data_IF_855714850737
#
_entry.id   IF_855714850737
#
_cell.length_a   1.000
_cell.length_b   1.000
_cell.length_c   1.000
_cell.angle_alpha   90.00
_cell.angle_beta   90.00
_cell.angle_gamma   90.00
#
_symmetry.space_group_name_H-M   'P 1'
#
loop_
_entity.id
_entity.type
_entity.pdbx_description
1 polymer ?
#
# COMPACT_ATOMS: atom_id res chain seq x y z
N UNK A 1 -39.87 23.29 39.12
CA UNK A 1 -38.93 23.68 37.81
C UNK A 1 -39.46 23.31 36.45
N UNK A 2 -39.69 24.35 35.77
CA UNK A 2 -40.45 24.55 34.55
C UNK A 2 -38.99 23.60 33.55
N UNK A 3 -39.01 22.63 32.86
CA UNK A 3 -38.04 21.69 32.30
C UNK A 3 -38.24 22.22 30.63
N UNK A 4 -37.30 23.38 29.90
CA UNK A 4 -37.39 24.07 28.68
C UNK A 4 -37.32 22.61 27.94
N UNK A 5 -38.08 22.63 27.08
CA UNK A 5 -38.28 21.43 25.98
C UNK A 5 -37.46 22.39 24.95
N UNK A 6 -36.63 21.25 23.74
CA UNK A 6 -35.91 21.79 23.07
C UNK A 6 -37.08 22.38 21.83
N UNK A 7 -36.70 23.53 20.87
CA UNK A 7 -38.20 23.58 19.91
C UNK A 7 -37.13 22.46 18.56
N UNK A 8 -38.59 22.30 17.81
CA UNK A 8 -38.19 21.44 16.70
C UNK A 8 -36.93 22.37 15.34
N UNK A 9 -37.42 23.59 15.92
CA UNK A 9 -36.14 24.33 14.78
C UNK A 9 -35.28 25.07 15.53
N UNK A 10 -35.19 24.77 16.40
CA UNK A 10 -34.30 24.74 17.30
C UNK A 10 -33.00 23.36 16.97
N UNK A 11 -33.23 22.07 16.96
CA UNK A 11 -32.33 21.10 15.92
C UNK A 11 -32.91 21.18 14.88
N UNK A 12 -33.50 21.27 14.26
CA UNK A 12 -33.16 22.01 12.74
C UNK A 12 -31.82 22.85 12.39
N UNK A 13 -32.14 23.76 12.78
CA UNK A 13 -30.52 24.90 12.79
C UNK A 13 -29.41 24.36 12.99
N UNK A 14 -29.17 23.50 14.34
CA UNK A 14 -28.02 22.76 14.64
C UNK A 14 -27.84 21.63 13.32
N UNK A 15 -28.57 20.50 13.34
CA UNK A 15 -28.34 19.84 12.37
C UNK A 15 -27.80 20.68 10.71
N UNK A 16 -28.32 21.54 10.78
CA UNK A 16 -28.15 22.41 9.21
C UNK A 16 -26.66 22.98 9.40
N UNK A 17 -26.70 23.37 10.34
CA UNK A 17 -24.48 23.85 10.83
C UNK A 17 -23.82 22.99 10.89
N UNK A 18 -24.27 21.89 11.51
CA UNK A 18 -23.42 20.62 11.62
C UNK A 18 -23.05 19.90 9.81
N UNK A 19 -23.99 19.92 9.17
CA UNK A 19 -23.63 19.53 8.21
C UNK A 19 -23.80 20.46 7.00
N UNK A 20 -23.67 21.88 6.75
CA UNK A 20 -22.81 22.21 6.34
C UNK A 20 -21.04 22.07 6.82
N UNK A 21 -20.76 22.24 8.13
CA UNK A 21 -19.44 22.13 8.22
C UNK A 21 -19.02 20.50 8.10
N UNK A 22 -19.47 19.30 8.65
CA UNK A 22 -19.25 18.71 7.82
C UNK A 22 -18.67 18.46 6.46
N UNK A 23 -20.03 19.42 5.52
CA UNK A 23 -19.01 19.18 4.01
C UNK A 23 -17.91 19.80 3.35
N UNK A 24 -17.58 21.09 4.40
CA UNK A 24 -16.24 21.34 4.56
C UNK A 24 -14.70 20.10 4.56
N UNK A 25 -15.15 19.59 6.09
CA UNK A 25 -14.05 19.26 6.60
C UNK A 25 -13.74 17.52 5.88
N UNK A 26 -14.73 17.07 5.26
CA UNK A 26 -14.52 15.57 5.14
C UNK A 26 -13.82 15.32 3.16
N UNK A 27 -14.05 16.43 2.27
CA UNK A 27 -12.90 16.53 1.06
C UNK A 27 -11.20 16.81 1.43
N UNK A 28 -11.31 17.06 2.96
CA UNK A 28 -9.73 17.53 3.02
C UNK A 28 -9.05 16.46 3.81
N UNK A 29 -10.00 15.47 4.10
CA UNK A 29 -9.41 14.46 4.98
C UNK A 29 -9.20 13.10 4.08
N UNK A 30 -9.75 13.08 2.87
CA UNK A 30 -9.89 11.97 2.00
C UNK A 30 -8.79 11.69 0.96
N UNK A 31 -8.37 13.40 0.55
CA UNK A 31 -7.20 13.17 0.16
C UNK A 31 -5.90 13.49 1.12
N UNK A 32 -6.13 13.37 2.15
CA UNK A 32 -4.55 13.40 2.51
C UNK A 32 -4.37 11.86 2.97
N UNK A 33 -5.23 11.44 3.21
CA UNK A 33 -5.86 9.76 3.53
C UNK A 33 -5.02 8.64 2.30
N UNK A 34 -5.19 9.28 0.96
CA UNK A 34 -4.85 8.92 -0.15
C UNK A 34 -3.64 9.21 -0.53
N UNK A 35 -3.10 10.26 0.10
CA UNK A 35 -1.35 10.95 -0.31
C UNK A 35 -0.91 10.01 0.61
N UNK A 36 -0.96 9.65 1.81
CA UNK A 36 -0.48 8.80 3.16
C UNK A 36 -0.34 7.37 2.53
N UNK A 37 -1.46 6.91 2.20
CA UNK A 37 -1.12 5.75 1.47
C UNK A 37 -0.19 5.33 0.35
N UNK A 38 -0.49 6.14 -0.39
CA UNK A 38 0.57 6.23 -1.72
C UNK A 38 2.15 6.43 -1.40
N UNK A 39 2.03 7.15 -0.21
CA UNK A 39 3.47 7.48 0.35
C UNK A 39 4.38 6.15 1.09
N UNK A 40 3.12 5.58 1.69
CA UNK A 40 3.54 4.44 2.28
C UNK A 40 4.06 3.19 1.61
N UNK A 41 3.02 2.72 0.86
CA UNK A 41 3.08 2.41 -0.41
C UNK A 41 4.40 1.74 -1.52
N UNK A 42 5.07 3.65 -1.85
CA UNK A 42 6.23 3.94 -2.32
C UNK A 42 7.20 3.63 -1.37
N UNK A 43 7.71 3.63 0.35
CA UNK A 43 8.59 3.09 0.73
C UNK A 43 8.54 1.48 0.81
N UNK A 44 7.19 0.84 1.19
CA UNK A 44 7.34 -0.66 0.26
C UNK A 44 8.16 -0.89 -0.52
N UNK A 45 7.82 -0.28 -1.89
CA UNK A 45 8.55 -0.43 -3.12
C UNK A 45 9.62 -0.22 -3.09
N UNK A 46 9.97 0.59 -2.79
CA UNK A 46 11.67 1.44 -2.99
C UNK A 46 12.67 0.34 -1.72
N UNK A 47 11.90 0.78 -0.77
CA UNK A 47 12.78 0.05 0.56
C UNK A 47 12.53 -0.83 1.00
N UNK A 48 11.47 -1.12 1.53
CA UNK A 48 10.93 -2.82 2.35
C UNK A 48 10.86 -3.65 2.09
N UNK A 49 10.37 -4.10 0.40
CA UNK A 49 10.43 -5.14 -0.35
C UNK A 49 12.03 -5.66 -0.91
N UNK A 50 12.20 -4.38 -1.46
CA UNK A 50 13.79 -4.36 -2.04
C UNK A 50 14.75 -5.01 -0.94
N UNK A 51 15.09 -4.66 0.06
CA UNK A 51 15.66 -5.10 1.14
C UNK A 51 15.72 -6.59 1.66
N UNK A 52 14.64 -7.35 1.70
CA UNK A 52 14.15 -8.52 1.60
C UNK A 52 14.70 -8.98 0.39
N UNK A 53 14.52 -8.67 -1.00
CA UNK A 53 15.15 -8.93 -1.82
C UNK A 53 16.58 -8.68 -2.26
N UNK A 54 17.57 -8.27 -1.78
CA UNK A 54 18.53 -8.08 -2.34
C UNK A 54 19.71 -8.87 -1.25
N UNK A 55 18.70 -9.18 -0.01
CA UNK A 55 19.00 -10.02 1.29
C UNK A 55 19.11 -11.27 0.42
N UNK A 56 17.98 -11.93 -0.05
CA UNK A 56 17.73 -13.40 -0.79
C UNK A 56 18.37 -13.51 -2.01
N UNK A 57 18.83 -12.17 -2.57
CA UNK A 57 19.70 -12.48 -3.81
C UNK A 57 21.58 -12.61 -3.02
N UNK A 58 21.94 -11.75 -2.20
CA UNK A 58 22.86 -11.73 -1.18
C UNK A 58 23.13 -13.31 -1.03
N UNK A 59 22.05 -14.32 -0.80
CA UNK A 59 22.31 -15.08 0.15
C UNK A 59 22.41 -16.05 -1.11
N UNK A 60 21.38 -16.48 -1.98
CA UNK A 60 21.19 -17.65 -3.30
C UNK A 60 21.87 -17.26 -4.72
N UNK A 61 22.20 -16.08 -4.56
CA UNK A 61 22.86 -15.39 -6.71
C UNK A 61 22.22 -14.76 -7.18
N UNK A 62 20.50 -14.86 -7.33
CA UNK A 62 20.13 -14.20 -7.85
C UNK A 62 18.31 -13.72 -6.88
N UNK A 63 17.87 -13.18 -7.63
CA UNK A 63 16.39 -12.80 -7.15
C UNK A 63 15.46 -13.91 -7.55
N UNK A 64 14.13 -13.69 -6.24
CA UNK A 64 13.22 -14.62 -6.55
C UNK A 64 12.50 -14.68 -7.56
N UNK A 65 11.67 -16.39 -8.39
CA UNK A 65 11.12 -15.84 -9.16
C UNK A 65 9.60 -15.32 -8.58
N UNK A 66 9.06 -15.68 -7.34
CA UNK A 66 8.04 -14.93 -6.80
C UNK A 66 8.26 -14.00 -5.25
N UNK A 67 7.61 -13.71 -4.94
CA UNK A 67 7.59 -12.80 -3.57
C UNK A 67 7.63 -13.89 -2.36
N UNK A 68 6.79 -15.36 -2.23
CA UNK A 68 6.72 -16.02 -1.76
C UNK A 68 8.18 -17.09 -1.25
N UNK A 69 8.69 -16.59 -2.08
CA UNK A 69 10.40 -17.49 -1.75
C UNK A 69 10.68 -16.54 -0.73
N UNK A 70 11.11 -15.28 -0.45
CA UNK A 70 11.14 -14.40 0.79
C UNK A 70 10.71 -15.15 2.26
N UNK A 71 9.34 -15.81 2.28
CA UNK A 71 8.90 -16.63 3.35
C UNK A 71 8.99 -18.06 3.70
N UNK A 72 9.36 -19.22 2.39
CA UNK A 72 9.35 -20.41 2.70
C UNK A 72 10.85 -20.52 1.62
N UNK A 73 11.29 -21.94 2.20
CA UNK A 73 12.29 -22.47 1.22
C UNK A 73 11.54 -23.60 0.27
N UNK A 74 11.06 -22.51 -0.69
CA UNK A 74 10.23 -23.69 -1.98
C UNK A 74 11.19 -24.52 -2.58
N UNK A 75 12.08 -24.43 -2.82
CA UNK A 75 13.43 -25.22 -3.97
C UNK A 75 14.02 -26.07 -2.63
N UNK A 76 14.10 -26.28 -1.28
CA UNK A 76 14.67 -26.94 -0.46
C UNK A 76 16.65 -26.97 -0.50
N UNK A 77 16.48 -25.09 -0.93
CA UNK A 77 18.20 -25.10 -0.78
C UNK A 77 18.88 -24.96 0.30
N UNK A 78 19.80 -24.95 0.04
CA UNK A 78 20.61 -25.34 1.85
C UNK A 78 21.29 -23.83 1.94
N UNK A 79 21.59 -22.97 0.46
CA UNK A 79 22.15 -21.37 1.07
C UNK A 79 20.91 -20.21 0.89
N UNK A 80 19.31 -20.55 1.21
CA UNK A 80 18.18 -20.12 2.10
C UNK A 80 18.80 -20.01 3.20
N UNK A 81 18.72 -18.90 3.69
CA UNK A 81 18.68 -18.12 4.94
C UNK A 81 17.50 -17.64 5.86
N UNK A 82 16.72 -17.70 4.94
CA UNK A 82 15.40 -16.67 5.46
C UNK A 82 15.23 -17.48 6.58
N UNK A 83 13.43 -16.95 7.59
CA UNK A 83 12.97 -16.07 6.08
C UNK A 83 12.91 -14.62 6.05
N UNK A 84 13.54 -13.99 5.03
CA UNK A 84 13.24 -12.37 4.74
C UNK A 84 12.12 -11.93 5.03
N UNK A 85 11.15 -12.39 4.83
CA UNK A 85 10.09 -11.54 5.23
C UNK A 85 9.10 -12.33 6.32
N UNK A 86 7.94 -11.60 7.29
CA UNK A 86 7.58 -12.92 8.27
C UNK A 86 6.35 -12.88 7.69
N UNK A 87 5.74 -12.23 6.64
CA UNK A 87 4.39 -12.28 5.78
C UNK A 87 4.09 -11.97 4.56
N UNK A 88 3.67 -12.19 3.71
CA UNK A 88 3.04 -11.61 2.41
C UNK A 88 2.89 -10.30 3.01
N UNK A 89 3.67 -9.60 1.68
CA UNK A 89 3.00 -7.80 2.55
C UNK A 89 1.97 -7.20 1.39
N UNK A 90 1.09 -6.87 1.67
CA UNK A 90 -0.16 -6.23 1.31
C UNK A 90 0.38 -4.41 1.15
N UNK A 91 -0.32 -4.06 -0.30
CA UNK A 91 0.04 -2.76 -0.11
C UNK A 91 -0.57 -2.18 0.64
N UNK A 92 -1.48 -0.27 0.88
CA UNK A 92 -2.09 0.25 1.67
C UNK A 92 -3.89 0.06 1.80
N UNK A 93 -4.16 -0.09 0.14
CA UNK A 93 -5.16 -0.75 0.40
C UNK A 93 -5.67 -2.30 0.28
N UNK A 94 -4.52 -3.23 1.53
CA UNK A 94 -4.88 -4.07 1.62
C UNK A 94 -4.53 -5.17 0.31
N UNK A 95 -4.02 -4.91 -1.00
CA UNK A 95 -4.44 -5.65 -2.06
C UNK A 95 -2.23 -6.11 -2.10
N UNK A 96 -2.18 -7.34 -2.85
CA UNK A 96 -0.59 -7.44 -3.27
C UNK A 96 -0.16 -7.13 -3.90
N UNK A 97 1.07 -6.91 -3.72
CA UNK A 97 2.08 -6.40 -4.56
C UNK A 97 2.70 -7.35 -5.73
N UNK A 98 2.51 -6.72 -6.93
CA UNK A 98 2.71 -7.17 -8.50
C UNK A 98 4.16 -7.37 -8.34
N UNK A 99 5.00 -8.73 -8.78
CA UNK A 99 6.57 -8.69 -8.68
C UNK A 99 6.33 -9.38 -9.91
N UNK A 100 7.57 -9.33 -10.52
CA UNK A 100 7.89 -9.96 -11.69
C UNK A 100 9.48 -9.82 -11.88
N UNK A 101 10.27 -11.33 -12.10
CA UNK A 101 11.48 -11.44 -12.33
C UNK A 101 11.95 -12.39 -13.21
N UNK A 102 12.70 -11.70 -14.35
CA UNK A 102 12.97 -10.25 -15.00
C UNK A 102 12.07 -9.63 -15.36
N UNK A 103 12.46 -8.92 -15.00
CA UNK A 103 11.21 -7.35 -15.06
C UNK A 103 11.05 -6.78 -16.57
N UNK A 104 9.96 -6.03 -16.73
CA UNK A 104 9.81 -5.91 -18.31
C UNK A 104 10.33 -4.23 -18.26
N UNK A 105 10.22 -3.12 -17.18
CA UNK A 105 10.61 -2.24 -17.28
C UNK A 105 12.22 -2.04 -16.99
N UNK A 106 12.62 -3.36 -15.68
CA UNK A 106 14.10 -3.18 -14.83
C UNK A 106 14.69 -4.64 -15.37
N UNK A 107 15.02 -4.73 -16.68
CA UNK A 107 15.26 -6.04 -17.27
C UNK A 107 16.70 -6.64 -16.50
N UNK A 108 17.58 -6.17 -16.04
CA UNK A 108 18.18 -6.72 -15.20
C UNK A 108 18.29 -7.13 -14.00
N UNK A 109 16.99 -6.66 -13.00
CA UNK A 109 15.91 -6.61 -12.06
C UNK A 109 15.06 -6.99 -11.93
N UNK A 110 14.12 -6.34 -10.99
CA UNK A 110 12.61 -6.79 -11.39
C UNK A 110 11.72 -5.81 -11.37
N UNK A 111 10.48 -6.10 -11.33
CA UNK A 111 9.27 -5.07 -11.61
C UNK A 111 8.74 -5.22 -10.12
N UNK A 112 8.72 -4.27 -9.45
CA UNK A 112 7.66 -4.61 -8.07
C UNK A 112 6.76 -3.36 -8.20
N UNK A 113 5.58 -3.14 -7.65
CA UNK A 113 4.36 -2.22 -7.84
C UNK A 113 3.15 -2.52 -7.30
N UNK A 114 2.44 -1.86 -6.61
CA UNK A 114 1.08 -1.44 -6.16
C UNK A 114 0.39 -0.96 -7.13
N UNK A 115 -0.62 -1.98 -7.64
CA UNK A 115 -2.18 -1.31 -8.40
C UNK A 115 -2.47 0.06 -8.00
N UNK A 116 -2.31 0.80 -6.84
CA UNK A 116 -2.46 2.05 -5.91
C UNK A 116 -4.01 1.75 -5.65
N UNK A 117 -4.56 3.29 -5.77
CA UNK A 117 -5.77 3.11 -5.53
C UNK A 117 -7.43 2.61 -6.06
N UNK A 118 -7.01 2.69 -6.96
CA UNK A 118 -8.19 2.01 -7.77
C UNK A 118 -8.05 0.44 -7.94
N UNK A 119 -6.92 -0.26 -7.57
CA UNK A 119 -6.68 -1.61 -7.94
C UNK A 119 -6.59 -2.01 -8.96
N UNK A 120 -6.31 -1.65 -10.08
CA UNK A 120 -5.97 -1.84 -11.07
C UNK A 120 -4.41 -1.77 -11.63
N UNK A 121 -3.98 -3.06 -11.96
CA UNK A 121 -2.25 -2.54 -12.83
C UNK A 121 -2.67 -2.11 -14.22
N UNK A 122 -1.28 -1.47 -13.87
CA UNK A 122 -1.38 -0.40 -15.51
C UNK A 122 -1.97 0.82 -15.81
N UNK A 123 -2.40 1.42 -14.80
CA UNK A 123 -2.90 2.93 -13.95
C UNK A 123 -1.98 3.86 -14.03
N UNK A 124 -2.08 5.07 -14.39
CA UNK A 124 -1.58 6.05 -13.82
C UNK A 124 -1.26 6.27 -12.24
N UNK A 125 -2.28 5.59 -11.36
CA UNK A 125 -2.05 5.56 -9.85
C UNK A 125 -1.35 4.51 -9.38
N UNK A 126 -0.60 3.62 -10.27
CA UNK A 126 0.52 2.57 -10.16
C UNK A 126 1.62 3.47 -9.16
N UNK A 127 2.21 2.46 -8.14
CA UNK A 127 3.42 2.95 -7.14
C UNK A 127 4.19 1.65 -7.35
N UNK A 128 5.24 2.34 -8.32
CA UNK A 128 6.23 1.73 -9.15
C UNK A 128 7.60 1.55 -8.70
N UNK A 129 8.75 0.54 -8.88
CA UNK A 129 10.18 0.64 -8.54
C UNK A 129 10.62 1.29 -9.80
N UNK A 130 10.39 1.90 -11.05
CA UNK A 130 10.78 1.99 -12.11
C UNK A 130 10.06 3.86 -12.68
N UNK A 131 11.24 4.38 -13.16
CA UNK A 131 10.41 5.62 -14.05
C UNK A 131 9.45 5.86 -15.08
N UNK A 132 8.43 6.77 -14.48
CA UNK A 132 7.51 6.42 -15.61
C UNK A 132 7.57 7.91 -16.62
#
# INVERSE_FOLDING_TARGET
>A
MRRKGFTLIEIMLVVTIIGILAAMVVPRLTGRTRQTKSAVAKVDVDVNIPLALDLFELDTGEFPLSLDYLMDNKDGSDVWKGPYLKKVPKDSWGKDYYYKYPGEHNKYTYDLYSAGPDGQPGTNDDVVNWEK
#
